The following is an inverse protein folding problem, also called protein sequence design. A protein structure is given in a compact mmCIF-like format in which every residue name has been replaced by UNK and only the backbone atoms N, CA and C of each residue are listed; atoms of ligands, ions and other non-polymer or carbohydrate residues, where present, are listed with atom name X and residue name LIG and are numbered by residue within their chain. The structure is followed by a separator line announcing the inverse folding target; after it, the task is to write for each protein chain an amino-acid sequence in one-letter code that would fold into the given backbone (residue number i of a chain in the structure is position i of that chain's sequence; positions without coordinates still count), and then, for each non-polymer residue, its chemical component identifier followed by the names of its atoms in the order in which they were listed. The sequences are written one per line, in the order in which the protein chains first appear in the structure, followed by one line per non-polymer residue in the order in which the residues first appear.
data_IF_026885308572
#
_entry.id   IF_026885308572
#
_cell.length_a   1.000
_cell.length_b   1.000
_cell.length_c   1.000
_cell.angle_alpha   90.00
_cell.angle_beta   90.00
_cell.angle_gamma   90.00
#
_symmetry.space_group_name_H-M   'P 1'
#
loop_
_entity.id
_entity.type
_entity.pdbx_description
1 polymer ?
#
# COMPACT_ATOMS: atom_id res chain seq x y z
N UNK A 1 0.65 -2.18 24.53
CA UNK A 1 -0.28 -0.87 23.90
C UNK A 1 0.40 -0.81 22.13
N UNK A 2 -1.13 -1.15 21.48
CA UNK A 2 -0.89 -1.52 20.18
C UNK A 2 -1.00 0.28 19.77
N UNK A 3 -0.06 0.44 19.08
CA UNK A 3 0.23 1.63 18.75
C UNK A 3 -0.97 1.47 17.15
N UNK A 4 -1.47 2.22 16.94
CA UNK A 4 -2.61 2.51 16.06
C UNK A 4 -1.90 2.85 14.62
N UNK A 5 -1.96 1.36 13.59
CA UNK A 5 -1.58 1.96 12.44
C UNK A 5 -2.59 3.33 11.54
N UNK A 6 -1.47 4.30 11.07
CA UNK A 6 -2.31 5.36 10.58
C UNK A 6 -2.61 5.46 9.61
N UNK A 7 -3.82 4.79 8.65
CA UNK A 7 -3.82 4.50 7.19
C UNK A 7 -5.10 5.97 7.23
N UNK A 8 -4.32 7.05 6.17
CA UNK A 8 -5.19 8.06 6.09
C UNK A 8 -5.19 8.32 4.40
N UNK A 9 -6.65 8.33 4.16
CA UNK A 9 -7.24 8.60 2.85
C UNK A 9 -6.59 10.19 2.99
N UNK A 10 -6.14 10.43 1.76
CA UNK A 10 -5.32 12.04 1.46
C UNK A 10 -6.30 12.29 -0.25
N UNK A 11 -7.11 12.97 -0.31
CA UNK A 11 -7.66 14.08 -1.63
C UNK A 11 -6.69 14.45 -2.21
N UNK A 12 -6.30 14.39 -3.28
CA UNK A 12 -5.96 14.62 -4.30
C UNK A 12 -6.23 16.68 -4.94
N UNK A 13 -5.23 16.76 -4.75
CA UNK A 13 -5.35 18.32 -5.35
C UNK A 13 -6.06 18.05 -6.67
N UNK A 14 -6.94 19.46 -6.73
CA UNK A 14 -7.94 19.44 -8.10
C UNK A 14 -7.22 18.68 -9.56
N UNK A 15 -5.93 19.79 -9.82
CA UNK A 15 -5.00 19.33 -10.63
C UNK A 15 -4.61 17.68 -11.30
N UNK A 16 -4.20 16.85 -9.62
CA UNK A 16 -3.94 15.70 -9.81
C UNK A 16 -4.95 14.47 -9.39
N UNK A 17 -6.27 15.06 -9.13
CA UNK A 17 -7.33 14.30 -9.25
C UNK A 17 -8.12 13.99 -10.37
N UNK A 18 -7.80 14.46 -11.66
CA UNK A 18 -7.40 13.69 -12.86
C UNK A 18 -6.92 12.48 -13.08
N UNK A 19 -5.56 12.19 -12.59
CA UNK A 19 -4.70 11.57 -12.80
C UNK A 19 -5.08 10.40 -11.49
N UNK A 20 -5.16 10.79 -10.35
CA UNK A 20 -4.99 9.84 -9.21
C UNK A 20 -6.25 9.95 -8.51
N UNK A 21 -7.08 8.95 -8.44
CA UNK A 21 -8.34 8.79 -7.48
C UNK A 21 -8.11 9.16 -5.75
N UNK A 22 -6.99 8.08 -5.50
CA UNK A 22 -7.27 7.98 -4.02
C UNK A 22 -5.65 7.54 -3.29
N UNK A 23 -4.82 8.67 -2.62
CA UNK A 23 -4.07 8.48 -1.80
C UNK A 23 -4.02 7.54 -0.40
N UNK A 24 -3.64 6.92 -0.44
CA UNK A 24 -3.26 5.58 1.01
C UNK A 24 -2.41 6.16 1.34
N UNK A 25 -1.57 6.93 2.75
CA UNK A 25 -0.31 6.92 3.52
C UNK A 25 -0.86 5.53 4.28
N UNK A 26 0.29 5.11 4.11
CA UNK A 26 0.36 3.79 5.53
C UNK A 26 1.49 4.24 5.96
N UNK A 27 1.47 4.92 7.30
CA UNK A 27 3.10 4.66 8.23
C UNK A 27 2.75 3.86 9.55
N UNK A 28 4.22 3.28 9.43
CA UNK A 28 3.91 2.16 11.18
C UNK A 28 5.70 2.46 11.67
N UNK A 29 5.34 3.11 12.57
CA UNK A 29 5.85 3.39 13.97
C UNK A 29 7.39 2.85 14.13
N UNK A 30 7.90 2.60 14.11
CA UNK A 30 9.66 1.24 14.02
C UNK A 30 9.66 0.73 15.24
N UNK A 31 8.47 0.89 16.23
CA UNK A 31 8.39 -0.03 17.48
C UNK A 31 7.25 -1.09 17.28
N UNK A 32 6.66 -1.31 15.81
CA UNK A 32 5.19 -1.98 16.16
C UNK A 32 5.65 -3.36 15.21
N UNK A 33 4.60 -4.17 15.67
CA UNK A 33 4.96 -5.72 15.06
C UNK A 33 4.44 -5.29 13.26
N UNK A 34 4.90 -6.52 12.75
CA UNK A 34 4.68 -6.31 11.11
C UNK A 34 3.02 -6.30 11.09
N UNK A 35 2.61 -5.52 10.46
CA UNK A 35 0.55 -5.64 10.41
C UNK A 35 0.67 -5.83 8.50
N UNK A 36 -0.12 -7.37 8.91
CA UNK A 36 -0.75 -8.12 7.54
C UNK A 36 -1.93 -7.31 7.07
N UNK A 37 -1.69 -6.82 5.80
CA UNK A 37 -3.16 -6.24 5.43
C UNK A 37 -3.11 -6.92 3.69
N UNK A 38 -4.81 -6.32 3.86
CA UNK A 38 -5.84 -7.02 2.43
C UNK A 38 -6.22 -6.19 1.79
N UNK A 39 -6.13 -5.95 0.53
CA UNK A 39 -6.68 -5.48 -0.52
C UNK A 39 -7.13 -6.10 -1.20
N UNK A 40 -8.77 -5.32 -1.19
CA UNK A 40 -9.65 -6.34 -1.88
C UNK A 40 -9.48 -5.65 -3.70
N UNK A 41 -10.05 -6.65 -4.58
CA UNK A 41 -9.81 -6.32 -5.58
C UNK A 41 -10.95 -4.84 -6.43
N UNK A 42 -10.54 -3.94 -6.89
CA UNK A 42 -11.05 -3.11 -6.79
C UNK A 42 -10.87 -2.28 -8.51
N UNK A 43 -10.38 -2.85 -9.63
CA UNK A 43 -10.09 -2.90 -10.89
C UNK A 43 -9.34 -1.47 -11.06
N UNK A 44 -8.88 -0.97 -10.19
CA UNK A 44 -8.05 -0.05 -10.38
C UNK A 44 -6.37 -0.24 -10.08
N UNK A 45 -6.01 1.10 -10.88
CA UNK A 45 -4.11 0.91 -10.54
C UNK A 45 -3.59 1.46 -9.67
N UNK A 46 -2.70 0.75 -8.77
CA UNK A 46 -1.89 1.44 -7.90
C UNK A 46 -0.97 1.80 -8.02
N UNK A 47 -0.50 3.18 -7.88
CA UNK A 47 0.80 3.53 -8.22
C UNK A 47 1.39 3.59 -6.39
N UNK A 48 2.28 2.86 -5.69
CA UNK A 48 3.02 2.48 -4.77
C UNK A 48 4.48 3.42 -4.69
N UNK A 49 4.66 4.13 -3.38
CA UNK A 49 5.70 4.57 -3.28
C UNK A 49 6.53 3.71 -1.57
N UNK A 50 7.61 3.11 -1.31
CA UNK A 50 8.23 2.48 -0.54
C UNK A 50 9.13 3.40 -0.41
N UNK A 51 9.16 4.38 0.85
CA UNK A 51 10.42 5.17 1.76
C UNK A 51 10.77 3.88 2.57
N UNK A 52 10.83 3.18 3.06
CA UNK A 52 11.00 2.16 4.18
C UNK A 52 11.51 1.02 3.78
N UNK A 53 11.34 0.00 4.26
CA UNK A 53 12.46 -1.37 4.21
C UNK A 53 11.26 -2.01 2.64
N UNK A 54 11.92 -3.32 2.45
CA UNK A 54 11.00 -3.84 1.38
C UNK A 54 10.06 -4.51 1.51
N UNK A 55 8.74 -4.35 0.95
CA UNK A 55 7.89 -4.74 1.30
C UNK A 55 7.49 -6.13 0.40
N UNK A 56 6.98 -6.84 1.18
CA UNK A 56 6.56 -8.29 0.18
C UNK A 56 5.36 -8.07 0.17
N UNK A 57 4.96 -8.45 -0.84
CA UNK A 57 3.03 -8.25 -1.20
C UNK A 57 3.18 -9.74 -2.00
N UNK A 58 1.66 -10.40 -2.14
CA UNK A 58 1.28 -11.40 -2.81
C UNK A 58 -0.04 -10.96 -3.15
N UNK A 59 -0.21 -10.87 -4.87
CA UNK A 59 -1.06 -10.79 -5.32
C UNK A 59 -1.48 -11.93 -6.39
N UNK A 60 -2.94 -12.61 -5.78
CA UNK A 60 -2.90 -13.60 -5.67
C UNK A 60 -2.29 -15.00 -5.34
N UNK A 61 -1.67 -15.75 -6.08
CA UNK A 61 -0.82 -16.70 -5.73
C UNK A 61 1.06 -16.12 -6.28
N UNK A 62 0.84 -15.20 -6.97
CA UNK A 62 2.24 -14.84 -7.33
C UNK A 62 2.77 -13.41 -6.07
N UNK A 63 4.09 -14.39 -5.70
CA UNK A 63 4.53 -13.09 -4.74
C UNK A 63 5.90 -12.46 -5.39
N UNK A 64 6.03 -11.13 -4.68
CA UNK A 64 6.46 -9.39 -5.13
C UNK A 64 6.70 -8.95 -4.27
N UNK A 65 7.86 -8.17 -4.20
CA UNK A 65 8.60 -7.24 -3.22
C UNK A 65 8.62 -5.91 -3.92
N UNK A 66 8.17 -4.76 -2.97
CA UNK A 66 7.87 -3.64 -3.82
C UNK A 66 9.41 -2.80 -2.55
N UNK A 67 10.44 -2.64 -3.56
CA UNK A 67 11.86 -1.89 -2.86
C UNK A 67 11.86 -0.41 -2.90
N UNK A 68 10.97 0.10 -3.94
CA UNK A 68 11.17 1.50 -4.01
C UNK A 68 9.57 2.38 -4.85
N UNK A 69 9.59 1.79 -5.57
CA UNK A 69 8.17 2.23 -6.12
C UNK A 69 7.72 1.28 -7.03
N UNK A 70 6.11 0.74 -7.77
CA UNK A 70 5.65 -0.06 -8.23
C UNK A 70 4.70 0.58 -9.18
N UNK A 71 4.21 -0.06 -10.10
CA UNK A 71 2.70 0.31 -10.57
C UNK A 71 2.04 -1.10 -10.37
N UNK A 72 1.31 -1.18 -10.19
CA UNK A 72 0.15 -2.37 -9.99
C UNK A 72 -1.35 -2.06 -11.05
N UNK A 73 -1.06 -2.98 -11.80
CA UNK A 73 -2.49 -2.85 -13.00
C UNK A 73 -3.24 -3.65 -12.38
N UNK A 74 -4.47 -3.48 -13.35
CA UNK A 74 -6.13 -3.40 -12.41
C UNK A 74 -6.30 -4.87 -11.42
N UNK A 75 -6.41 -3.68 -10.28
CA UNK A 75 -6.06 -5.02 -9.61
C UNK A 75 -7.54 -5.66 -9.17
N UNK A 76 -6.90 -7.00 -10.06
CA UNK A 76 -7.96 -8.37 -10.21
C UNK A 76 -8.09 -9.43 -9.30
N UNK A 77 -6.82 -9.44 -8.29
CA UNK A 77 -7.16 -10.20 -7.43
C UNK A 77 -6.42 -10.00 -6.08
N UNK A 78 -6.95 -10.63 -5.01
CA UNK A 78 -6.38 -9.99 -3.72
C UNK A 78 -5.06 -9.41 -3.73
N UNK A 79 -4.79 -8.60 -2.79
CA UNK A 79 -3.59 -7.87 -2.83
C UNK A 79 -3.44 -8.05 -1.40
N UNK A 80 -2.55 -8.82 -0.88
CA UNK A 80 -2.44 -9.42 0.44
C UNK A 80 -0.29 -8.39 0.75
N UNK A 81 -0.43 -7.60 1.73
CA UNK A 81 1.34 -7.22 2.12
C UNK A 81 1.31 -7.34 3.36
N UNK A 82 2.65 -7.32 3.62
CA UNK A 82 3.31 -7.11 4.93
C UNK A 82 3.88 -6.04 5.85
N UNK A 83 3.40 -4.75 5.79
CA UNK A 83 4.15 -3.94 6.41
C UNK A 83 4.77 -3.90 7.40
N UNK A 84 6.22 -3.81 7.78
CA UNK A 84 7.10 -4.05 8.81
C UNK A 84 7.34 -2.62 8.93
N UNK A 85 7.64 -2.78 10.35
CA UNK A 85 8.10 -1.25 10.95
C UNK A 85 8.98 -0.12 10.25
N UNK A 86 9.02 0.83 10.11
CA UNK A 86 9.94 1.98 9.53
C UNK A 86 9.13 2.82 8.98
#
# INVERSE_FOLDING_TARGET
MESPTNSQLIEADEQLATVLSHFYCVEHAAQTQPVRQQLLPNYEMLLVFNFGPAIPILLGDNAYVIEQTVVLGPLQKMLVYELPAG
#
